data_IF_067730530788
#
_entry.id   IF_067730530788
#
_cell.length_a   1.000
_cell.length_b   1.000
_cell.length_c   1.000
_cell.angle_alpha   90.00
_cell.angle_beta   90.00
_cell.angle_gamma   90.00
#
_symmetry.space_group_name_H-M   'P 1'
#
loop_
_entity.id
_entity.type
_entity.pdbx_description
1 polymer ?
#
# COMPACT_ATOMS: atom_id res chain seq x y z
N UNK A 1 10.16 6.35 9.16
CA UNK A 1 10.80 6.98 8.12
C UNK A 1 9.65 7.30 6.63
N UNK A 2 10.13 8.28 5.95
CA UNK A 2 9.43 8.70 5.08
C UNK A 2 10.01 8.28 3.68
N UNK A 3 9.25 7.41 2.48
CA UNK A 3 9.67 6.82 1.74
C UNK A 3 8.97 6.92 0.36
N UNK A 4 9.21 7.24 -0.45
CA UNK A 4 8.91 7.71 -2.06
C UNK A 4 8.87 6.74 -2.94
N UNK A 5 7.55 5.92 -3.21
CA UNK A 5 8.11 5.17 -4.34
C UNK A 5 7.73 5.91 -5.67
N UNK A 6 8.36 5.90 -7.13
CA UNK A 6 8.19 6.18 -8.20
C UNK A 6 7.75 5.21 -8.77
N UNK A 7 6.69 5.03 -9.76
CA UNK A 7 5.61 3.98 -10.16
C UNK A 7 5.41 3.34 -9.25
N UNK A 8 3.56 3.12 -9.82
CA UNK A 8 2.67 3.00 -9.24
C UNK A 8 1.95 1.29 -9.93
N UNK A 9 3.55 0.88 -10.87
CA UNK A 9 3.04 -0.69 -10.96
C UNK A 9 3.07 -1.92 -10.48
N UNK A 10 3.30 -2.88 -10.79
CA UNK A 10 3.62 -3.90 -10.05
C UNK A 10 4.55 -4.54 -8.85
N UNK A 11 5.57 -3.64 -9.22
CA UNK A 11 6.48 -3.80 -8.32
C UNK A 11 6.26 -2.53 -6.98
N UNK A 12 6.26 -1.88 -7.38
CA UNK A 12 5.41 -0.10 -6.78
C UNK A 12 4.77 -0.33 -5.83
N UNK A 13 3.70 -1.17 -6.18
CA UNK A 13 2.21 -1.57 -5.27
C UNK A 13 3.04 -2.50 -4.36
N UNK A 14 3.84 -3.55 -4.65
CA UNK A 14 4.07 -4.47 -3.55
C UNK A 14 5.53 -3.68 -2.49
N UNK A 15 6.69 -2.66 -3.12
CA UNK A 15 7.74 -1.80 -2.06
C UNK A 15 6.44 -0.94 -1.40
N UNK A 16 5.27 -0.55 -1.47
CA UNK A 16 4.51 0.54 -1.18
C UNK A 16 4.01 -0.14 0.27
N UNK A 17 3.41 -1.39 -0.34
CA UNK A 17 2.23 -1.90 1.08
C UNK A 17 3.80 -2.87 1.80
N UNK A 18 4.44 -2.94 1.61
CA UNK A 18 5.38 -3.37 2.83
C UNK A 18 5.95 -2.69 3.52
N UNK A 19 6.59 -1.54 3.15
CA UNK A 19 7.31 -0.22 3.59
C UNK A 19 5.59 -0.10 4.36
N UNK A 20 4.67 0.47 3.80
CA UNK A 20 3.51 0.99 4.96
C UNK A 20 2.81 0.19 5.87
N UNK A 21 3.16 -1.41 6.00
CA UNK A 21 2.67 -2.50 6.99
C UNK A 21 3.95 -2.56 8.04
N UNK A 22 5.39 -1.70 7.55
CA UNK A 22 6.37 -1.85 8.75
C UNK A 22 6.27 -0.50 9.37
N UNK A 23 4.99 0.05 8.63
CA UNK A 23 5.11 1.55 10.04
C UNK A 23 6.06 2.82 9.42
N UNK A 24 5.97 3.11 8.09
CA UNK A 24 6.54 3.92 7.24
C UNK A 24 5.59 4.51 6.62
N UNK A 25 5.77 5.64 6.69
CA UNK A 25 5.17 6.87 5.50
C UNK A 25 5.57 6.18 4.33
N UNK A 26 4.62 6.59 3.25
CA UNK A 26 4.92 5.85 2.07
C UNK A 26 4.34 7.15 1.22
N UNK A 27 4.99 7.55 0.22
CA UNK A 27 4.36 8.95 -0.81
C UNK A 27 5.07 8.20 -2.09
N UNK A 28 3.41 7.80 -3.05
CA UNK A 28 3.57 6.95 -4.20
C UNK A 28 3.59 8.60 -5.05
N UNK A 29 4.33 8.10 -6.20
CA UNK A 29 4.55 9.48 -7.35
C UNK A 29 4.72 8.51 -8.65
N UNK A 30 3.12 8.74 -9.59
CA UNK A 30 3.26 8.27 -11.41
C UNK A 30 2.82 9.31 -12.10
N UNK A 31 3.25 8.80 -13.22
CA UNK A 31 2.78 9.88 -14.31
C UNK A 31 1.06 10.32 -14.63
N UNK A 32 0.09 9.68 -13.67
CA UNK A 32 -1.06 9.44 -14.58
C UNK A 32 -1.60 9.17 -13.11
N UNK A 33 -2.84 9.47 -12.44
CA UNK A 33 -3.35 9.26 -11.32
C UNK A 33 -3.96 8.04 -11.56
N UNK A 34 -4.72 7.62 -12.71
CA UNK A 34 -4.83 6.43 -12.97
C UNK A 34 -3.93 4.82 -12.16
N UNK A 35 -2.61 4.92 -12.40
CA UNK A 35 -1.99 4.03 -11.52
C UNK A 35 -1.87 4.34 -10.17
N UNK A 36 -1.84 5.46 -9.80
CA UNK A 36 -2.22 5.54 -8.41
C UNK A 36 -3.54 4.91 -7.71
N UNK A 37 -4.66 5.18 -8.47
CA UNK A 37 -5.87 4.83 -8.55
C UNK A 37 -5.78 2.94 -8.13
N UNK A 38 -5.23 2.07 -9.02
CA UNK A 38 -5.25 1.38 -9.22
C UNK A 38 -4.24 0.64 -8.52
N UNK A 39 -3.22 0.87 -8.04
CA UNK A 39 -2.34 0.62 -6.60
C UNK A 39 -3.21 0.79 -5.46
N UNK A 40 -4.00 1.89 -5.11
CA UNK A 40 -4.69 1.80 -4.17
C UNK A 40 -5.89 0.82 -3.87
N UNK A 41 -6.42 0.48 -4.99
CA UNK A 41 -7.07 -0.52 -4.71
C UNK A 41 -6.38 -1.94 -4.92
N UNK A 42 -5.24 -2.33 -5.39
CA UNK A 42 -4.88 -3.24 -5.09
C UNK A 42 -4.06 -3.49 -3.81
N UNK A 43 -3.82 -2.62 -2.80
CA UNK A 43 -3.27 -2.68 -2.38
C UNK A 43 -4.03 -3.12 -0.97
N UNK A 44 -5.72 -1.93 -0.76
CA UNK A 44 -6.75 -2.47 0.06
C UNK A 44 -6.98 -3.73 -0.05
N UNK A 45 -7.17 -4.26 -1.53
CA UNK A 45 -7.52 -5.79 -1.65
C UNK A 45 -6.37 -6.95 -0.90
N UNK A 46 -5.11 -6.32 -0.98
CA UNK A 46 -4.24 -7.51 -0.24
C UNK A 46 -4.00 -7.21 0.74
N UNK A 47 -4.26 -6.41 1.43
CA UNK A 47 -4.54 -6.15 3.12
C UNK A 47 -5.40 -6.76 3.55
N UNK A 48 -7.30 -6.46 2.97
CA UNK A 48 -8.11 -7.54 3.18
C UNK A 48 -8.22 -8.73 3.16
N UNK A 49 -6.88 -9.29 2.34
CA UNK A 49 -7.13 -10.54 2.17
C UNK A 49 -6.06 -11.08 3.34
N UNK A 50 -4.91 -10.00 3.69
CA UNK A 50 -4.44 -10.34 4.98
C UNK A 50 -5.10 -10.42 6.33
N UNK A 51 -6.25 -9.74 6.54
CA UNK A 51 -7.10 -9.36 7.50
C UNK A 51 -7.84 -10.53 7.64
N UNK A 52 -8.80 -11.08 6.56
CA UNK A 52 -9.11 -12.28 6.72
C UNK A 52 -8.61 -13.64 7.16
N UNK A 53 -7.58 -13.65 6.75
CA UNK A 53 -6.27 -14.63 7.28
C UNK A 53 -5.43 -14.56 8.34
N UNK A 54 -6.22 -13.10 8.63
CA UNK A 54 -5.12 -12.85 10.87
C UNK A 54 -4.29 -12.92 10.65
N UNK A 55 -3.47 -12.51 9.40
CA UNK A 55 -2.03 -12.11 9.63
C UNK A 55 -1.62 -10.30 9.89
N UNK A 56 -2.72 -9.64 9.20
CA UNK A 56 -2.62 -8.31 10.11
C UNK A 56 -4.08 -8.06 10.81
N UNK A 57 -4.38 -7.07 11.75
CA UNK A 57 -5.77 -6.81 11.82
C UNK A 57 -6.15 -5.80 11.07
N UNK A 58 -7.59 -5.83 11.48
CA UNK A 58 -7.86 -4.20 10.66
C UNK A 58 -7.97 -3.00 11.23
N UNK A 59 -7.44 -2.52 12.62
CA UNK A 59 -6.73 -1.09 13.01
C UNK A 59 -5.32 -1.42 11.64
N UNK A 60 -4.37 -2.27 11.80
CA UNK A 60 -3.40 -2.25 11.46
C UNK A 60 -3.42 -2.39 9.61
N UNK A 61 -4.23 -2.63 9.00
CA UNK A 61 -4.89 -2.10 7.75
C UNK A 61 -5.56 -0.41 7.61
N UNK A 62 -6.17 -0.27 8.46
CA UNK A 62 -6.66 1.49 8.23
C UNK A 62 -5.67 2.26 8.09
N UNK A 63 -4.57 1.91 9.87
CA UNK A 63 -3.17 2.16 9.73
C UNK A 63 -2.12 2.95 8.39
N UNK A 64 -2.44 1.53 7.58
CA UNK A 64 -1.51 1.49 6.56
C UNK A 64 -1.78 2.16 5.26
N UNK A 65 -3.71 2.34 5.43
CA UNK A 65 -3.51 3.61 4.23
C UNK A 65 -3.79 4.85 4.18
N UNK A 66 -3.63 5.01 5.83
CA UNK A 66 -4.08 6.63 6.03
C UNK A 66 -2.79 7.58 5.57
#
# INVERSE_FOLDING_TARGET
>A
MKIAVIGAGTMGNGIAQVCAIAGHEVVMRDIDQKFIDNAFFQIEKSLSKFAEKGKISEKDKEDTLS
#
